data_IF_089409534517
#
_entry.id   IF_089409534517
#
_cell.length_a   1.000
_cell.length_b   1.000
_cell.length_c   1.000
_cell.angle_alpha   90.00
_cell.angle_beta   90.00
_cell.angle_gamma   90.00
#
_symmetry.space_group_name_H-M   'P 1'
#
loop_
_entity.id
_entity.type
_entity.pdbx_description
1 polymer ?
#
# COMPACT_ATOMS: atom_id res chain seq x y z
N UNK A 1 5.69 32.12 4.23
CA UNK A 1 5.90 31.20 3.55
C UNK A 1 4.50 29.96 3.88
N UNK A 2 3.67 30.00 2.92
CA UNK A 2 2.32 29.14 3.67
C UNK A 2 1.99 28.10 2.15
N UNK A 3 2.16 27.05 1.92
CA UNK A 3 2.04 25.42 1.24
C UNK A 3 0.84 25.10 1.96
N UNK A 4 -0.61 25.07 2.56
CA UNK A 4 -1.48 24.73 2.93
C UNK A 4 -2.59 24.86 1.91
N UNK A 5 -2.97 24.12 1.16
CA UNK A 5 -3.89 24.36 0.28
C UNK A 5 -3.75 24.47 -1.58
N UNK A 6 -2.37 23.36 -1.62
CA UNK A 6 -2.37 22.85 -2.69
C UNK A 6 -3.21 22.08 -3.08
N UNK A 7 -4.01 21.95 -3.83
CA UNK A 7 -5.02 20.24 -4.12
C UNK A 7 -3.42 19.21 -4.58
N UNK A 8 -4.28 18.57 -4.14
CA UNK A 8 -3.16 16.95 -4.58
C UNK A 8 -3.96 17.11 -6.31
N UNK A 9 -2.74 16.56 -6.75
CA UNK A 9 -2.75 16.88 -8.54
C UNK A 9 -3.78 15.59 -8.73
N UNK A 10 -3.26 14.44 -7.73
CA UNK A 10 -3.83 13.28 -8.31
C UNK A 10 -5.31 12.86 -7.70
N UNK A 11 -6.09 14.25 -6.89
CA UNK A 11 -7.12 13.53 -6.38
C UNK A 11 -8.35 13.80 -7.99
N UNK A 12 -8.60 12.64 -7.87
CA UNK A 12 -10.04 13.03 -9.03
C UNK A 12 -11.17 13.95 -8.45
N UNK A 13 -11.19 14.56 -9.13
CA UNK A 13 -12.23 15.63 -9.22
C UNK A 13 -13.57 15.18 -8.67
N UNK A 14 -14.27 14.91 -7.79
CA UNK A 14 -15.62 14.25 -7.06
C UNK A 14 -15.81 13.23 -6.11
N UNK A 15 -14.11 12.38 -5.82
CA UNK A 15 -14.02 11.75 -4.33
C UNK A 15 -13.84 12.79 -3.07
N UNK A 16 -15.25 12.72 -2.67
CA UNK A 16 -15.11 13.27 -1.08
C UNK A 16 -14.71 12.18 -0.45
N UNK A 17 -13.39 12.04 0.04
CA UNK A 17 -13.37 10.93 1.00
C UNK A 17 -13.68 10.84 2.49
N UNK A 18 -14.94 10.89 2.51
CA UNK A 18 -16.26 11.43 3.57
C UNK A 18 -16.48 9.76 4.60
N UNK A 19 -15.82 10.10 5.55
CA UNK A 19 -15.10 8.69 6.58
C UNK A 19 -16.49 8.48 7.37
N UNK A 20 -17.20 8.51 6.93
CA UNK A 20 -18.86 8.87 7.58
C UNK A 20 -19.76 7.80 6.22
N UNK A 21 -19.30 8.00 4.90
CA UNK A 21 -19.94 6.76 4.89
C UNK A 21 -19.30 5.47 4.35
N UNK A 22 -19.50 4.44 4.98
CA UNK A 22 -19.21 3.17 4.88
C UNK A 22 -19.42 2.63 2.98
N UNK A 23 -18.13 1.84 2.88
CA UNK A 23 -17.94 0.95 1.85
C UNK A 23 -19.44 0.37 1.87
N UNK A 24 -19.74 0.56 0.65
CA UNK A 24 -20.89 0.04 0.15
C UNK A 24 -20.62 -1.32 0.29
N UNK A 25 -21.52 -2.39 0.83
CA UNK A 25 -21.53 -3.45 1.35
C UNK A 25 -21.38 -4.60 -0.64
N UNK A 26 -20.25 -4.54 -0.69
CA UNK A 26 -19.80 -5.20 -2.10
C UNK A 26 -18.66 -5.01 -2.71
N UNK A 27 -18.22 -3.60 -2.18
CA UNK A 27 -17.00 -2.92 -3.25
C UNK A 27 -15.97 -3.40 -2.31
N UNK A 28 -15.31 -3.87 -3.49
CA UNK A 28 -14.02 -4.65 -3.68
C UNK A 28 -12.43 -3.91 -3.31
N UNK A 29 -12.33 -2.87 -2.27
CA UNK A 29 -11.10 -2.08 -2.34
C UNK A 29 -9.65 -3.01 -2.02
N UNK A 30 -9.23 -3.27 -3.11
CA UNK A 30 -8.05 -3.54 -3.60
C UNK A 30 -6.95 -2.43 -2.82
N UNK A 31 -6.19 -3.37 -1.45
CA UNK A 31 -4.95 -2.40 -1.09
C UNK A 31 -3.73 -2.34 -2.00
N UNK A 32 -3.21 -3.39 -2.68
CA UNK A 32 -1.97 -3.43 -3.70
C UNK A 32 -2.71 -3.83 -5.00
N UNK A 33 -2.23 -2.68 -5.82
CA UNK A 33 -2.81 -3.29 -7.37
C UNK A 33 -1.67 -3.52 -8.10
N UNK A 34 -0.90 -4.69 -8.48
CA UNK A 34 0.11 -4.61 -9.54
C UNK A 34 1.16 -4.34 -9.58
N UNK A 35 1.72 -4.68 -8.35
CA UNK A 35 2.73 -4.41 -7.75
C UNK A 35 3.96 -5.50 -7.99
N UNK A 36 5.47 -4.85 -9.11
CA UNK A 36 6.31 -5.59 -9.29
C UNK A 36 7.64 -4.89 -8.51
N UNK A 37 8.05 -5.57 -7.53
CA UNK A 37 9.23 -5.03 -6.80
C UNK A 37 9.84 -5.95 -6.91
N UNK A 38 11.31 -5.99 -7.01
CA UNK A 38 12.78 -6.84 -6.84
C UNK A 38 13.88 -6.02 -5.95
N UNK A 39 14.28 -6.68 -5.05
CA UNK A 39 15.14 -5.88 -4.00
C UNK A 39 16.70 -6.94 -3.67
N UNK A 40 17.69 -6.65 -3.45
CA UNK A 40 19.32 -7.48 -4.07
C UNK A 40 19.54 -7.33 -2.31
N UNK A 41 20.54 -8.19 -2.50
CA UNK A 41 21.19 -8.21 -1.21
C UNK A 41 22.31 -6.76 -1.03
N UNK A 42 21.86 -6.03 0.05
CA UNK A 42 22.58 -5.09 0.73
C UNK A 42 21.82 -3.65 0.67
N UNK A 43 20.47 -3.55 -0.49
CA UNK A 43 20.01 -2.97 -0.98
C UNK A 43 18.92 -2.57 0.79
N UNK A 44 18.88 -1.33 1.17
CA UNK A 44 17.60 -0.66 1.67
C UNK A 44 16.88 -0.09 0.81
N UNK A 45 15.08 -0.55 1.19
CA UNK A 45 14.49 0.00 0.93
C UNK A 45 13.42 0.41 1.53
N UNK A 46 12.89 2.20 1.25
CA UNK A 46 12.16 3.05 1.90
C UNK A 46 10.65 2.67 1.40
N UNK A 47 10.25 2.52 1.96
CA UNK A 47 8.22 2.58 1.73
C UNK A 47 7.81 3.66 1.88
N UNK A 48 7.28 4.47 1.26
CA UNK A 48 6.83 5.91 1.49
C UNK A 48 5.22 6.24 0.72
N UNK A 49 4.10 7.13 1.40
CA UNK A 49 2.71 7.10 0.76
C UNK A 49 2.30 7.46 2.02
N UNK A 50 0.97 8.03 1.89
CA UNK A 50 -0.34 8.32 2.68
C UNK A 50 -0.77 7.31 3.38
N UNK A 51 -1.70 7.61 4.50
CA UNK A 51 -2.14 6.56 4.95
C UNK A 51 -3.53 6.07 4.07
N UNK A 52 -3.73 4.80 4.23
CA UNK A 52 -4.48 3.95 3.37
C UNK A 52 -3.43 3.45 2.18
N UNK A 53 -2.75 3.70 1.81
CA UNK A 53 -1.81 3.76 0.44
C UNK A 53 -1.53 2.09 0.69
N UNK A 54 -1.68 0.92 1.63
CA UNK A 54 -1.19 0.01 1.20
C UNK A 54 -0.31 -0.44 1.72
N UNK A 55 0.90 0.51 2.35
CA UNK A 55 2.25 0.29 3.46
C UNK A 55 1.90 -0.94 3.93
N UNK A 56 1.64 -0.94 4.60
CA UNK A 56 1.08 -2.18 6.07
C UNK A 56 0.44 -3.49 5.59
N UNK A 57 -0.12 -3.19 4.57
CA UNK A 57 -0.20 -4.45 3.68
C UNK A 57 0.61 -5.36 3.00
N UNK A 58 1.51 -4.21 2.41
CA UNK A 58 2.70 -4.81 1.10
C UNK A 58 3.63 -5.28 2.91
N UNK A 59 4.03 -4.81 3.43
CA UNK A 59 4.64 -5.17 4.69
C UNK A 59 4.42 -7.12 5.26
N UNK A 60 2.77 -6.65 5.53
CA UNK A 60 2.38 -8.25 5.89
C UNK A 60 2.64 -9.22 5.11
N UNK A 61 2.14 -8.82 3.55
CA UNK A 61 2.67 -9.85 2.45
C UNK A 61 4.30 -10.52 2.44
N UNK A 62 5.21 -9.08 2.63
CA UNK A 62 6.46 -9.75 2.57
C UNK A 62 7.03 -10.64 3.79
N UNK A 63 6.34 -10.05 4.96
CA UNK A 63 7.00 -11.10 5.61
C UNK A 63 6.12 -12.71 6.21
N UNK A 64 5.25 -12.42 4.99
CA UNK A 64 4.36 -14.23 4.86
C UNK A 64 3.29 -13.78 6.31
N UNK A 65 3.38 -13.06 6.57
CA UNK A 65 2.24 -12.86 7.60
C UNK A 65 0.88 -12.99 7.19
N UNK A 66 0.08 -13.13 6.05
CA UNK A 66 -0.18 -13.04 5.04
C UNK A 66 -0.35 -13.01 3.15
N UNK A 67 -1.05 -14.06 2.97
CA UNK A 67 -0.94 -14.32 1.52
C UNK A 67 -1.34 -13.32 0.41
N UNK A 68 -0.62 -13.30 -0.65
CA UNK A 68 -1.09 -12.31 -2.03
C UNK A 68 -2.14 -13.00 -2.33
N UNK A 69 -3.91 -11.89 -2.76
CA UNK A 69 -4.75 -12.53 -3.45
C UNK A 69 -4.17 -12.83 -4.48
N UNK A 70 -3.44 -12.59 -5.61
CA UNK A 70 -3.01 -12.87 -7.17
C UNK A 70 -0.95 -12.85 -6.82
N UNK A 71 -0.45 -13.30 -7.76
CA UNK A 71 0.78 -12.82 -7.99
C UNK A 71 1.34 -13.72 -6.81
N UNK A 72 2.83 -13.78 -6.71
CA UNK A 72 3.88 -14.47 -6.27
C UNK A 72 4.88 -13.62 -5.46
N UNK A 73 5.55 -13.75 -4.13
CA UNK A 73 6.50 -13.76 -3.37
C UNK A 73 7.43 -14.46 -2.91
N UNK A 74 8.78 -14.00 -3.09
CA UNK A 74 9.48 -15.22 -3.49
C UNK A 74 10.55 -14.41 -2.68
N UNK A 75 11.92 -15.38 -1.61
CA UNK A 75 12.18 -14.54 -0.07
C UNK A 75 13.66 -15.38 -0.29
N UNK A 76 14.55 -14.97 -0.27
CA UNK A 76 15.92 -16.05 0.00
C UNK A 76 16.82 -15.98 1.70
N UNK A 77 16.40 -17.03 2.15
CA UNK A 77 16.94 -16.81 3.82
C UNK A 77 15.78 -16.46 4.52
N UNK A 78 15.83 -16.42 5.80
CA UNK A 78 14.93 -15.87 7.05
C UNK A 78 14.18 -14.55 7.02
N UNK A 79 13.08 -14.09 7.25
CA UNK A 79 12.57 -13.36 7.73
C UNK A 79 12.26 -12.51 9.07
N UNK A 80 12.93 -11.60 9.65
CA UNK A 80 12.48 -10.93 10.94
C UNK A 80 11.30 -11.26 11.61
N UNK A 81 10.67 -11.37 12.34
CA UNK A 81 9.61 -11.08 12.50
C UNK A 81 9.46 -9.55 12.89
N UNK A 82 8.08 -8.63 12.74
CA UNK A 82 8.04 -7.51 13.19
C UNK A 82 7.11 -7.08 14.67
#
# INVERSE_FOLDING_TARGET
MNILGQDDPYAKVGQVNDRTQKAQKGEHISALRDINLEVHQGEVLGIIGKNGAGKSTLLKLLSRVTGPTTGSIKVKGRLAPF
#
